data_IF_617195686569
#
_entry.id   IF_617195686569
#
_cell.length_a   1.000
_cell.length_b   1.000
_cell.length_c   1.000
_cell.angle_alpha   90.00
_cell.angle_beta   90.00
_cell.angle_gamma   90.00
#
_symmetry.space_group_name_H-M   'P 1'
#
loop_
_entity.id
_entity.type
_entity.pdbx_description
1 polymer ?
#
# COMPACT_ATOMS: atom_id res chain seq x y z
N UNK A 1 -3.44 -5.73 -28.30
CA UNK A 1 -4.29 -5.93 -27.34
C UNK A 1 -4.42 -4.01 -27.01
N UNK A 2 -5.46 -3.54 -26.71
CA UNK A 2 -6.15 -2.51 -25.89
C UNK A 2 -5.25 -2.56 -24.57
N UNK A 3 -5.80 -1.06 -24.37
CA UNK A 3 -5.11 -1.10 -22.58
C UNK A 3 -5.95 -0.16 -22.09
N UNK A 4 -6.33 -0.34 -20.74
CA UNK A 4 -7.39 0.14 -19.76
C UNK A 4 -6.39 0.82 -18.38
N UNK A 5 -7.39 0.60 -17.13
CA UNK A 5 -7.03 0.62 -16.31
C UNK A 5 -8.08 -0.35 -15.60
N UNK A 6 -7.76 -1.11 -14.41
CA UNK A 6 -8.16 -1.79 -13.69
C UNK A 6 -9.46 -0.63 -12.63
N UNK A 7 -10.36 -1.64 -12.14
CA UNK A 7 -11.31 -2.97 -12.44
C UNK A 7 -11.46 -2.51 -14.15
N UNK A 8 -11.45 -4.16 -14.36
CA UNK A 8 -11.99 -4.45 -15.83
C UNK A 8 -13.03 -5.25 -16.12
N UNK A 9 -14.26 -4.71 -17.08
CA UNK A 9 -15.13 -5.57 -17.09
C UNK A 9 -16.32 -5.05 -17.39
N UNK A 10 -17.57 -5.51 -16.91
CA UNK A 10 -19.01 -4.67 -17.46
C UNK A 10 -19.91 -5.22 -16.03
N UNK A 11 -21.04 -4.83 -15.58
CA UNK A 11 -22.41 -4.89 -15.37
C UNK A 11 -22.52 -3.66 -14.14
N UNK A 12 -21.87 -4.12 -13.10
CA UNK A 12 -22.23 -3.61 -11.77
C UNK A 12 -21.51 -2.10 -11.64
N UNK A 13 -21.58 -1.37 -12.88
CA UNK A 13 -21.13 0.25 -12.79
C UNK A 13 -19.42 0.50 -11.94
N UNK A 14 -18.83 -0.69 -11.51
CA UNK A 14 -17.70 -0.31 -10.85
C UNK A 14 -16.56 -0.71 -11.50
N UNK A 15 -16.68 -0.70 -12.51
CA UNK A 15 -15.22 -1.00 -13.64
C UNK A 15 -14.72 0.33 -14.04
N UNK A 16 -13.47 0.86 -14.18
CA UNK A 16 -13.22 1.66 -14.89
C UNK A 16 -12.75 1.69 -15.87
N UNK A 17 -12.40 0.62 -16.72
CA UNK A 17 -12.41 0.38 -18.03
C UNK A 17 -13.62 -0.60 -18.22
N UNK A 18 -14.82 -0.07 -18.98
CA UNK A 18 -16.10 -0.92 -19.53
C UNK A 18 -15.48 -1.69 -21.04
N UNK A 19 -16.07 -2.79 -20.68
CA UNK A 19 -16.13 -3.65 -22.24
C UNK A 19 -17.40 -4.36 -22.51
N UNK A 20 -17.75 -4.82 -23.66
CA UNK A 20 -18.67 -5.54 -24.01
C UNK A 20 -18.81 -6.93 -23.24
N UNK A 21 -20.17 -7.33 -23.07
CA UNK A 21 -19.78 -8.58 -22.58
C UNK A 21 -19.55 -9.66 -23.02
N UNK A 22 -18.81 -10.31 -22.60
CA UNK A 22 -17.73 -11.52 -22.70
C UNK A 22 -17.72 -12.69 -22.03
N UNK A 23 -17.12 -13.89 -21.96
CA UNK A 23 -16.81 -15.27 -21.28
C UNK A 23 -15.93 -14.75 -20.70
N UNK A 24 -14.69 -14.22 -21.45
CA UNK A 24 -13.81 -14.31 -20.57
C UNK A 24 -12.74 -13.05 -20.89
N UNK A 25 -11.50 -12.29 -20.05
CA UNK A 25 -10.64 -11.66 -20.09
C UNK A 25 -9.63 -11.97 -20.36
N UNK A 26 -9.03 -11.63 -20.47
CA UNK A 26 -7.34 -11.73 -20.71
C UNK A 26 -6.34 -10.38 -20.85
N UNK A 27 -6.04 -10.78 -19.59
CA UNK A 27 -4.99 -9.34 -19.14
C UNK A 27 -3.47 -9.49 -18.72
N UNK A 28 -2.54 -8.18 -19.37
CA UNK A 28 -1.25 -8.48 -18.57
C UNK A 28 -0.73 -7.46 -18.32
N UNK A 29 -0.11 -7.38 -17.27
CA UNK A 29 0.60 -6.36 -16.57
C UNK A 29 2.09 -6.35 -16.81
N UNK A 30 2.87 -5.38 -16.95
CA UNK A 30 4.30 -5.56 -16.63
C UNK A 30 4.35 -4.82 -15.53
N UNK A 31 5.70 -5.24 -14.79
CA UNK A 31 6.28 -4.86 -13.13
C UNK A 31 7.65 -4.95 -13.66
N UNK A 32 8.08 -3.78 -12.58
CA UNK A 32 9.82 -4.38 -12.76
C UNK A 32 9.76 -5.01 -11.01
N UNK A 33 10.71 -5.74 -10.85
CA UNK A 33 11.24 -6.58 -9.80
C UNK A 33 12.87 -6.17 -9.64
N UNK A 34 13.43 -5.36 -8.72
CA UNK A 34 14.70 -5.02 -8.56
C UNK A 34 15.70 -5.97 -7.73
N UNK A 35 14.58 -6.19 -6.74
CA UNK A 35 15.62 -7.27 -5.97
C UNK A 35 14.96 -8.48 -5.57
N UNK A 36 15.10 -9.69 -5.99
CA UNK A 36 13.78 -11.07 -5.72
C UNK A 36 14.77 -11.89 -4.33
N UNK A 37 15.99 -11.40 -4.21
CA UNK A 37 16.64 -12.48 -2.66
C UNK A 37 15.47 -12.05 -1.39
N UNK A 38 14.90 -10.81 -1.04
CA UNK A 38 14.56 -10.64 -0.26
C UNK A 38 13.01 -11.39 0.18
N UNK A 39 12.41 -11.38 -1.55
CA UNK A 39 10.88 -11.90 -1.48
C UNK A 39 10.64 -12.83 -0.68
N UNK A 40 9.67 -13.28 0.63
CA UNK A 40 9.36 -14.37 1.24
C UNK A 40 8.15 -14.90 0.40
N UNK A 41 7.13 -14.32 0.34
CA UNK A 41 5.98 -14.45 -0.65
C UNK A 41 5.37 -13.18 -1.14
N UNK A 42 4.26 -14.06 -2.27
CA UNK A 42 3.55 -13.14 -2.91
C UNK A 42 2.18 -12.44 -2.37
N UNK A 43 1.31 -11.63 -2.44
CA UNK A 43 0.44 -11.53 -1.91
C UNK A 43 -0.78 -10.80 -3.09
N UNK A 44 -1.72 -11.66 -4.08
CA UNK A 44 -2.84 -10.91 -4.66
C UNK A 44 -3.49 -10.61 -3.82
N UNK A 45 -4.19 -9.65 -3.70
CA UNK A 45 -5.79 -9.30 -3.51
C UNK A 45 -5.95 -9.29 -5.19
N UNK A 46 -7.35 -10.26 -4.92
CA UNK A 46 -8.23 -10.11 -6.28
C UNK A 46 -9.26 -9.55 -5.79
N UNK A 47 -10.20 -8.61 -7.03
CA UNK A 47 -11.46 -8.38 -6.78
C UNK A 47 -11.78 -9.46 -8.37
N UNK A 48 -12.78 -9.96 -8.14
CA UNK A 48 -13.20 -10.79 -9.43
C UNK A 48 -14.48 -11.58 -9.65
N UNK A 49 -14.81 -11.28 -10.74
CA UNK A 49 -16.81 -12.16 -10.98
C UNK A 49 -16.43 -12.97 -12.59
N UNK A 50 -16.37 -14.12 -12.44
CA UNK A 50 -16.39 -15.57 -11.56
C UNK A 50 -15.65 -16.09 -10.61
N UNK A 51 -14.43 -16.50 -11.71
CA UNK A 51 -13.19 -17.12 -11.42
C UNK A 51 -12.07 -16.97 -12.66
N UNK A 52 -10.88 -17.26 -11.84
CA UNK A 52 -9.70 -16.80 -12.64
C UNK A 52 -8.90 -17.65 -12.55
N UNK A 53 -7.51 -17.44 -12.89
CA UNK A 53 -6.53 -18.06 -13.37
C UNK A 53 -5.12 -17.05 -13.73
N UNK A 54 -4.32 -17.26 -12.76
CA UNK A 54 -2.90 -16.12 -12.94
C UNK A 54 -1.35 -16.55 -13.08
N UNK A 55 -0.57 -16.18 -14.00
CA UNK A 55 0.61 -16.84 -14.25
C UNK A 55 1.47 -15.62 -14.14
N UNK A 56 3.09 -15.76 -13.90
CA UNK A 56 3.65 -15.51 -13.72
C UNK A 56 4.94 -15.63 -15.04
N UNK A 57 5.39 -14.55 -15.65
CA UNK A 57 6.44 -15.23 -16.70
C UNK A 57 5.68 -16.50 -16.81
N UNK A 58 4.09 -16.18 -17.55
CA UNK A 58 3.98 -18.02 -18.47
C UNK A 58 3.71 -18.87 -17.13
N UNK A 59 4.21 -18.51 -16.25
CA UNK A 59 3.59 -19.99 -15.49
C UNK A 59 2.78 -19.82 -14.38
N UNK A 60 1.46 -21.12 -14.44
CA UNK A 60 0.66 -20.53 -13.42
C UNK A 60 1.31 -20.49 -12.14
N UNK A 61 0.55 -19.32 -11.11
CA UNK A 61 1.19 -19.75 -9.60
C UNK A 61 -0.25 -19.03 -9.00
N UNK A 62 -1.46 -19.23 -9.39
CA UNK A 62 -2.60 -19.31 -8.61
C UNK A 62 -3.71 -19.31 -9.62
N UNK A 63 -5.02 -20.24 -9.37
CA UNK A 63 -6.08 -20.66 -9.65
C UNK A 63 -7.36 -20.74 -8.55
N UNK A 64 -8.55 -20.27 -8.90
CA UNK A 64 -9.67 -20.26 -8.24
C UNK A 64 -10.83 -20.33 -9.05
N UNK A 65 -11.70 -21.20 -8.67
CA UNK A 65 -13.33 -21.44 -9.07
C UNK A 65 -12.99 -21.69 -10.75
N UNK A 66 -11.87 -22.06 -11.15
CA UNK A 66 -11.88 -22.30 -12.70
C UNK A 66 -11.05 -23.45 -13.19
N UNK A 67 -11.80 -24.71 -13.44
CA UNK A 67 -11.28 -25.97 -13.88
C UNK A 67 -9.92 -26.57 -12.81
N UNK A 68 -9.16 -27.25 -13.35
CA UNK A 68 -8.00 -27.96 -12.53
C UNK A 68 -6.54 -27.62 -12.72
N UNK A 69 -6.05 -27.44 -11.77
CA UNK A 69 -4.75 -26.60 -11.64
C UNK A 69 -3.87 -27.48 -12.74
N UNK A 70 -2.73 -26.28 -13.65
CA UNK A 70 -1.95 -26.45 -14.58
C UNK A 70 -2.53 -27.21 -15.83
N UNK A 71 -3.91 -27.15 -15.89
CA UNK A 71 -4.44 -27.33 -17.09
C UNK A 71 -4.66 -26.39 -18.17
N UNK A 72 -4.79 -25.89 -19.49
CA UNK A 72 -5.29 -24.96 -20.44
C UNK A 72 -6.39 -25.41 -19.86
N UNK A 73 -6.75 -24.07 -19.91
CA UNK A 73 -8.58 -23.11 -20.06
C UNK A 73 -8.58 -22.64 -21.42
N UNK A 74 -9.68 -22.85 -22.07
CA UNK A 74 -10.73 -22.87 -23.48
C UNK A 74 -11.17 -21.43 -22.74
N UNK A 75 -11.01 -20.42 -24.08
CA UNK A 75 -11.61 -19.13 -24.03
C UNK A 75 -13.33 -18.87 -23.19
N UNK A 76 -13.57 -20.28 -23.94
CA UNK A 76 -15.35 -20.15 -23.79
C UNK A 76 -15.43 -21.06 -22.71
N UNK A 77 -14.81 -21.74 -21.44
CA UNK A 77 -14.91 -22.57 -20.31
C UNK A 77 -15.24 -21.21 -18.86
N UNK A 78 -16.64 -22.07 -18.79
CA UNK A 78 -17.24 -21.23 -17.86
C UNK A 78 -16.59 -21.83 -16.26
N UNK A 79 -16.57 -20.63 -15.19
CA UNK A 79 -16.05 -21.10 -13.79
C UNK A 79 -17.30 -22.00 -13.27
N UNK A 80 -16.94 -22.39 -12.24
CA UNK A 80 -17.73 -23.60 -11.83
C UNK A 80 -18.70 -22.92 -10.95
N UNK A 81 -18.62 -21.91 -10.29
CA UNK A 81 -19.92 -21.40 -9.53
C UNK A 81 -20.07 -19.91 -9.83
N UNK A 82 -21.56 -19.46 -9.12
CA UNK A 82 -20.99 -17.78 -9.58
C UNK A 82 -20.19 -17.44 -8.45
N UNK A 83 -19.85 -16.46 -8.43
CA UNK A 83 -18.54 -15.57 -7.43
C UNK A 83 -18.61 -13.82 -7.63
N UNK A 84 -19.19 -12.86 -7.18
CA UNK A 84 -19.20 -11.99 -6.92
C UNK A 84 -18.43 -11.01 -6.69
N UNK A 85 -17.68 -10.00 -6.98
CA UNK A 85 -17.10 -8.72 -6.53
C UNK A 85 -17.49 -8.84 -5.61
N UNK A 86 -16.29 -7.93 -4.60
CA UNK A 86 -16.27 -7.87 -3.32
C UNK A 86 -16.51 -6.12 -3.19
N UNK A 87 -15.71 -5.30 -4.06
CA UNK A 87 -15.33 -4.19 -3.53
C UNK A 87 -16.73 -2.72 -4.37
N UNK A 88 -17.24 -3.01 -4.84
CA UNK A 88 -18.65 -2.83 -5.36
C UNK A 88 -19.64 -2.53 -4.38
N UNK A 89 -19.86 -3.77 -3.20
CA UNK A 89 -20.51 -4.09 -2.31
C UNK A 89 -20.19 -3.26 -0.92
N UNK A 90 -19.10 -3.26 -1.43
CA UNK A 90 -18.35 -2.14 0.37
C UNK A 90 -17.36 -3.27 0.96
N UNK A 91 -16.98 -3.94 0.69
CA UNK A 91 -16.01 -5.30 1.27
C UNK A 91 -14.94 -5.21 0.67
N UNK A 92 -13.74 -5.92 1.70
CA UNK A 92 -12.34 -6.39 0.91
C UNK A 92 -12.26 -6.94 0.10
N UNK A 93 -11.47 -6.79 -0.77
CA UNK A 93 -11.37 -8.02 -2.05
C UNK A 93 -10.67 -9.31 -1.18
N UNK A 94 -10.62 -10.41 -2.21
CA UNK A 94 -10.07 -11.51 -1.83
C UNK A 94 -8.67 -11.72 -1.86
N UNK A 95 -8.25 -12.12 -0.61
CA UNK A 95 -6.57 -12.44 -0.96
C UNK A 95 -5.87 -14.22 -0.82
N UNK A 96 -5.19 -13.99 -1.16
CA UNK A 96 -4.46 -14.79 -2.08
C UNK A 96 -2.62 -14.97 -1.76
N UNK A 97 -2.62 -16.02 -1.10
CA UNK A 97 -1.07 -16.18 -0.50
C UNK A 97 -0.24 -16.88 -1.63
N UNK A 98 0.92 -16.60 -2.08
CA UNK A 98 1.96 -17.31 -3.13
C UNK A 98 2.99 -17.47 -2.90
N UNK A 99 3.07 -18.60 -2.32
CA UNK A 99 4.55 -18.69 -1.50
C UNK A 99 5.48 -19.38 -2.02
N UNK A 100 5.79 -19.58 -3.47
CA UNK A 100 6.61 -19.84 -4.13
C UNK A 100 6.83 -18.80 -4.98
N UNK A 101 5.94 -17.34 -5.53
CA UNK A 101 6.38 -16.26 -5.98
C UNK A 101 7.60 -16.00 -6.24
N UNK A 102 8.26 -16.37 -5.56
CA UNK A 102 10.33 -15.78 -5.85
C UNK A 102 10.96 -17.10 -6.92
N UNK A 103 10.17 -18.15 -7.40
CA UNK A 103 10.17 -19.15 -7.95
C UNK A 103 10.40 -18.90 -9.63
N UNK A 104 9.19 -17.94 -9.42
CA UNK A 104 8.70 -17.70 -10.69
C UNK A 104 9.35 -16.13 -11.47
N UNK A 105 9.59 -15.31 -10.62
CA UNK A 105 10.21 -14.16 -10.72
C UNK A 105 11.48 -13.63 -11.49
N UNK A 106 11.85 -12.33 -12.19
CA UNK A 106 13.08 -12.71 -12.37
C UNK A 106 13.48 -10.86 -12.09
N UNK A 107 14.97 -10.66 -11.46
CA UNK A 107 15.16 -9.13 -11.42
C UNK A 107 14.80 -8.66 -12.86
N UNK A 108 14.76 -7.27 -12.88
CA UNK A 108 13.89 -6.55 -14.18
C UNK A 108 12.41 -6.96 -14.34
N UNK A 109 12.04 -6.58 -15.43
CA UNK A 109 10.70 -6.73 -16.67
C UNK A 109 9.85 -8.31 -15.97
N UNK A 110 8.94 -8.01 -15.40
CA UNK A 110 8.41 -9.62 -15.23
C UNK A 110 6.69 -9.21 -15.76
N UNK A 111 5.90 -9.98 -15.93
CA UNK A 111 4.48 -9.96 -16.45
C UNK A 111 3.70 -10.81 -15.83
N UNK A 112 2.56 -10.32 -15.07
CA UNK A 112 0.92 -10.67 -14.72
C UNK A 112 0.40 -10.57 -15.87
N UNK A 113 -0.48 -12.38 -15.62
CA UNK A 113 -1.08 -12.61 -16.75
C UNK A 113 -2.12 -13.15 -16.15
N UNK A 114 -3.32 -12.28 -16.45
CA UNK A 114 -4.66 -13.32 -16.14
C UNK A 114 -6.02 -13.57 -17.55
N UNK A 115 -6.57 -14.84 -16.69
CA UNK A 115 -7.72 -15.02 -17.33
C UNK A 115 -9.02 -15.17 -16.21
N UNK A 116 -9.79 -13.95 -16.58
CA UNK A 116 -11.07 -14.21 -15.60
C UNK A 116 -12.06 -14.64 -16.63
N UNK A 117 -13.10 -15.22 -16.16
CA UNK A 117 -13.71 -16.20 -16.74
C UNK A 117 -15.74 -15.94 -16.05
N UNK A 118 -16.35 -15.99 -16.69
CA UNK A 118 -18.01 -16.19 -16.21
C UNK A 118 -18.23 -17.12 -16.18
N UNK A 119 -19.05 -17.38 -14.58
CA UNK A 119 -20.10 -18.98 -14.54
C UNK A 119 -21.01 -19.24 -15.53
N UNK A 120 -21.36 -18.38 -16.19
CA UNK A 120 -22.40 -19.25 -17.42
C UNK A 120 -22.62 -18.57 -18.61
N UNK A 121 -23.57 -18.90 -19.40
CA UNK A 121 -24.27 -17.75 -20.75
C UNK A 121 -24.98 -16.07 -20.63
N UNK A 122 -24.62 -16.36 -19.12
CA UNK A 122 -26.04 -15.67 -18.70
C UNK A 122 -24.70 -13.69 -17.87
N UNK A 123 -24.49 -13.65 -19.40
CA UNK A 123 -23.29 -12.45 -19.31
C UNK A 123 -24.14 -11.02 -18.68
N UNK A 124 -24.05 -11.23 -17.27
CA UNK A 124 -24.68 -9.84 -16.51
C UNK A 124 -23.64 -9.17 -16.05
N UNK A 125 -22.34 -9.20 -15.81
CA UNK A 125 -21.12 -9.35 -15.29
C UNK A 125 -20.35 -9.77 -15.38
N UNK A 126 -18.93 -8.99 -15.36
CA UNK A 126 -17.45 -9.33 -14.79
C UNK A 126 -16.64 -8.42 -14.25
N UNK A 127 -15.90 -8.31 -13.40
CA UNK A 127 -15.18 -7.66 -12.91
C UNK A 127 -13.79 -8.62 -12.70
N UNK A 128 -12.51 -7.73 -13.21
CA UNK A 128 -10.94 -8.22 -12.74
C UNK A 128 -10.43 -6.87 -12.04
N UNK A 129 -10.20 -7.16 -10.74
CA UNK A 129 -9.21 -6.16 -10.23
C UNK A 129 -7.88 -6.71 -9.59
N UNK A 130 -6.70 -7.17 -10.49
CA UNK A 130 -5.73 -7.51 -9.24
C UNK A 130 -4.75 -6.77 -8.61
N UNK A 131 -4.49 -6.83 -7.49
CA UNK A 131 -3.26 -5.98 -6.78
C UNK A 131 -2.38 -7.06 -6.22
N UNK A 132 -0.91 -7.22 -6.74
CA UNK A 132 -0.13 -7.79 -6.50
C UNK A 132 0.53 -7.09 -5.75
N UNK A 133 1.07 -7.54 -4.90
CA UNK A 133 2.31 -7.35 -3.39
C UNK A 133 2.95 -8.21 -3.60
N UNK A 134 4.65 -8.02 -2.57
CA UNK A 134 5.33 -8.94 -2.06
C UNK A 134 5.36 -8.67 -0.75
N UNK A 135 5.66 -9.38 -0.09
CA UNK A 135 6.11 -9.19 1.09
C UNK A 135 7.91 -9.94 1.18
N UNK A 136 8.57 -8.49 1.84
CA UNK A 136 9.70 -8.92 1.94
C UNK A 136 10.10 -9.02 3.22
N UNK A 137 11.78 -9.17 3.40
CA UNK A 137 12.18 -9.71 4.35
C UNK A 137 13.31 -8.29 4.41
N UNK A 138 13.16 -7.43 5.37
CA UNK A 138 13.49 -6.50 5.47
C UNK A 138 15.06 -6.61 5.94
N UNK A 139 16.38 -6.47 5.34
CA UNK A 139 17.73 -6.83 5.46
C UNK A 139 17.62 -6.56 7.34
N UNK A 140 18.86 -6.79 7.76
CA UNK A 140 19.15 -6.15 8.70
C UNK A 140 19.45 -5.27 9.23
N UNK A 141 18.80 -4.13 9.47
CA UNK A 141 19.27 -2.54 9.28
C UNK A 141 20.48 -2.50 9.30
N UNK A 142 21.16 -1.60 8.43
CA UNK A 142 22.84 -1.54 8.16
C UNK A 142 22.69 -0.67 9.23
N UNK A 143 23.83 -0.61 9.70
CA UNK A 143 24.55 0.13 10.53
C UNK A 143 24.78 1.69 10.28
N UNK A 144 24.24 1.70 8.83
CA UNK A 144 24.10 3.25 8.67
C UNK A 144 22.84 3.85 9.14
N UNK A 145 23.79 5.12 9.81
CA UNK A 145 22.48 5.93 10.65
C UNK A 145 22.38 7.29 9.48
N UNK A 146 21.13 7.84 9.74
CA UNK A 146 20.76 8.75 9.04
C UNK A 146 20.39 10.13 9.82
N UNK A 147 20.65 11.48 9.65
CA UNK A 147 20.73 12.39 10.63
C UNK A 147 19.05 13.09 10.54
N UNK A 148 18.27 13.11 11.50
CA UNK A 148 17.10 13.72 11.91
C UNK A 148 17.47 14.52 12.39
N UNK A 149 16.71 15.88 11.85
CA UNK A 149 16.63 17.02 12.72
C UNK A 149 15.54 17.69 12.97
N UNK A 150 14.60 17.88 14.00
CA UNK A 150 14.07 18.53 14.57
C UNK A 150 14.27 19.36 14.80
N UNK A 151 13.20 20.49 14.32
CA UNK A 151 13.71 21.83 14.90
C UNK A 151 12.04 22.35 15.51
N UNK A 152 11.85 23.32 16.62
CA UNK A 152 10.81 23.54 17.23
C UNK A 152 10.36 24.84 17.70
N UNK A 153 9.77 25.94 17.52
CA UNK A 153 9.63 27.10 17.86
C UNK A 153 8.18 27.16 19.29
N UNK A 154 8.81 27.03 20.30
CA UNK A 154 7.76 27.21 21.23
C UNK A 154 7.15 28.65 20.85
N UNK A 155 5.74 28.51 21.71
CA UNK A 155 4.88 29.75 21.68
C UNK A 155 4.65 30.35 23.51
N UNK A 156 3.75 30.62 24.13
CA UNK A 156 3.42 31.67 24.70
C UNK A 156 2.93 30.29 25.94
N UNK A 157 2.79 29.00 25.77
CA UNK A 157 2.51 27.59 26.12
C UNK A 157 3.28 26.35 26.14
N UNK A 158 4.30 26.56 26.05
CA UNK A 158 5.55 25.54 26.15
C UNK A 158 5.05 23.91 26.70
N UNK A 159 4.43 24.23 27.62
CA UNK A 159 4.29 23.09 28.39
C UNK A 159 3.47 22.35 28.08
N UNK A 160 2.51 22.52 26.79
CA UNK A 160 1.29 21.39 26.13
C UNK A 160 2.03 21.10 25.09
N UNK A 161 2.85 21.46 24.49
CA UNK A 161 3.81 20.94 23.69
C UNK A 161 4.91 19.79 23.75
N UNK A 162 4.74 18.49 23.26
CA UNK A 162 5.31 17.46 23.58
C UNK A 162 5.63 16.61 22.16
N UNK A 163 6.73 15.90 21.87
CA UNK A 163 6.55 15.15 20.42
C UNK A 163 7.46 13.37 20.49
N UNK A 164 7.13 12.92 19.97
CA UNK A 164 7.80 11.32 19.80
C UNK A 164 8.24 11.24 18.16
N UNK A 165 9.29 10.48 18.03
CA UNK A 165 9.60 9.96 17.12
C UNK A 165 9.92 8.48 17.41
N UNK A 166 8.97 7.90 16.50
CA UNK A 166 9.13 6.33 16.64
C UNK A 166 9.24 5.30 15.43
N UNK A 167 10.07 4.16 15.46
CA UNK A 167 10.52 3.29 14.28
C UNK A 167 9.09 2.57 14.44
N UNK A 168 8.93 2.12 12.73
CA UNK A 168 7.83 1.30 12.62
C UNK A 168 8.33 0.56 11.69
N UNK A 169 7.66 -0.71 11.29
CA UNK A 169 7.93 -1.49 10.64
C UNK A 169 9.19 -2.48 10.87
N UNK A 170 9.15 -2.64 12.32
CA UNK A 170 10.59 -3.60 12.75
C UNK A 170 11.17 -2.95 13.18
N UNK A 171 11.66 -1.45 13.16
CA UNK A 171 12.91 -0.59 12.84
C UNK A 171 12.30 -0.29 14.64
N UNK A 172 13.72 -0.49 15.53
CA UNK A 172 14.10 -0.20 16.50
C UNK A 172 14.58 1.06 17.37
N UNK A 173 13.74 2.16 17.27
CA UNK A 173 13.69 3.44 17.48
C UNK A 173 13.08 3.91 18.47
N UNK A 174 13.01 4.58 19.10
CA UNK A 174 12.23 5.92 20.20
C UNK A 174 12.83 7.03 20.58
N UNK A 175 12.69 8.11 20.22
CA UNK A 175 13.24 9.76 21.02
C UNK A 175 11.60 10.12 20.99
N UNK A 176 11.94 11.03 22.29
CA UNK A 176 10.27 11.43 22.67
C UNK A 176 10.68 12.58 23.83
N UNK A 177 9.91 14.06 23.44
CA UNK A 177 10.07 14.89 24.84
C UNK A 177 8.50 15.05 25.51
N UNK A 178 8.77 14.68 26.56
CA UNK A 178 7.42 15.16 27.92
C UNK A 178 7.07 16.55 27.76
N UNK A 179 6.00 16.97 27.55
CA UNK A 179 4.99 18.28 28.39
C UNK A 179 5.81 18.95 29.52
N UNK A 180 5.92 20.13 29.34
CA UNK A 180 6.52 20.88 30.25
C UNK A 180 7.86 21.00 30.29
N UNK A 181 8.38 19.95 29.10
CA UNK A 181 10.08 20.24 28.80
C UNK A 181 10.54 21.23 27.52
N UNK A 182 10.03 22.25 27.91
CA UNK A 182 10.27 23.30 26.63
C UNK A 182 9.80 24.88 27.31
N UNK A 183 10.73 25.67 26.69
CA UNK A 183 10.16 27.08 27.80
C UNK A 183 9.97 27.80 26.58
N UNK A 184 9.33 28.99 27.35
CA UNK A 184 8.61 29.97 26.15
C UNK A 184 9.58 31.18 25.55
N UNK A 185 8.90 30.76 24.37
CA UNK A 185 9.24 32.11 23.18
C UNK A 185 10.83 31.49 22.52
N UNK A 186 11.01 30.10 22.90
CA UNK A 186 12.20 29.77 22.77
C UNK A 186 12.34 28.76 21.21
N UNK A 187 13.27 28.82 20.62
CA UNK A 187 14.15 27.64 19.80
C UNK A 187 14.57 26.18 20.32
N UNK A 188 14.24 25.24 19.70
CA UNK A 188 14.92 24.04 19.95
C UNK A 188 14.99 23.30 18.83
N UNK A 189 16.26 22.31 18.75
CA UNK A 189 16.82 21.90 17.49
C UNK A 189 17.30 20.57 17.95
N UNK A 190 16.84 19.78 17.59
CA UNK A 190 17.52 18.30 18.28
C UNK A 190 18.11 17.58 16.67
N UNK A 191 19.57 17.21 17.04
CA UNK A 191 19.94 15.97 16.03
C UNK A 191 19.77 14.94 16.41
N UNK A 192 19.32 13.42 15.34
CA UNK A 192 19.27 12.55 16.01
C UNK A 192 19.79 11.46 14.92
N UNK A 193 20.29 10.64 15.40
CA UNK A 193 21.08 9.49 14.20
C UNK A 193 20.16 8.90 14.45
N UNK A 194 19.96 8.31 13.78
CA UNK A 194 18.73 7.13 13.77
C UNK A 194 19.13 5.86 12.49
N UNK A 195 18.94 4.79 12.47
CA UNK A 195 19.13 3.58 11.97
C UNK A 195 17.90 3.99 10.97
N UNK A 196 18.69 3.43 9.34
CA UNK A 196 17.27 3.30 8.17
C UNK A 196 16.36 2.53 8.62
N UNK A 197 15.24 3.25 8.05
CA UNK A 197 14.35 2.45 8.67
C UNK A 197 13.02 3.33 8.34
N UNK A 198 12.03 2.74 8.52
CA UNK A 198 10.22 3.82 8.89
C UNK A 198 10.40 4.26 9.91
N UNK A 199 9.84 5.39 10.16
CA UNK A 199 9.37 6.41 11.13
C UNK A 199 7.93 7.26 10.92
N UNK A 200 7.86 6.85 12.58
CA UNK A 200 6.55 7.68 12.95
C UNK A 200 7.07 9.48 13.34
N UNK A 201 6.78 10.30 13.28
CA UNK A 201 6.68 11.55 13.90
C UNK A 201 5.48 11.97 14.41
N UNK A 202 5.12 12.24 15.96
CA UNK A 202 4.40 12.46 16.05
C UNK A 202 4.90 13.69 16.91
N UNK A 203 3.95 15.06 17.30
CA UNK A 203 3.77 16.05 17.79
C UNK A 203 2.55 16.63 18.54
N UNK A 204 2.57 16.86 19.71
CA UNK A 204 1.23 17.14 20.73
C UNK A 204 1.01 18.55 21.22
N UNK A 205 0.03 19.13 21.22
CA UNK A 205 -0.61 19.97 21.57
C UNK A 205 -1.71 19.55 22.59
N UNK A 206 -1.43 19.40 24.21
CA UNK A 206 -2.47 18.81 25.09
C UNK A 206 -3.65 20.15 25.18
N UNK A 207 -4.05 21.21 24.78
CA UNK A 207 -4.96 22.36 24.62
C UNK A 207 -5.95 21.71 23.48
N UNK A 208 -5.05 21.48 22.03
CA UNK A 208 -5.70 21.54 20.46
C UNK A 208 -6.23 22.59 20.40
N UNK A 209 -5.33 23.54 20.80
CA UNK A 209 -5.54 25.09 20.08
C UNK A 209 -4.29 25.43 18.96
N UNK A 210 -3.03 24.13 19.07
CA UNK A 210 -1.95 24.65 17.93
C UNK A 210 -0.79 25.21 18.27
N UNK A 211 0.26 24.59 17.92
CA UNK A 211 1.72 24.93 18.48
C UNK A 211 2.00 26.17 18.13
N UNK A 212 1.24 27.63 18.13
CA UNK A 212 1.60 28.26 17.91
C UNK A 212 0.48 29.30 18.04
N UNK A 213 0.55 30.41 18.70
CA UNK A 213 0.56 31.96 17.79
C UNK A 213 -0.19 32.93 18.83
N UNK A 214 0.05 33.75 19.13
CA UNK A 214 -0.84 35.17 19.84
C UNK A 214 -1.10 35.88 18.57
N UNK A 215 -0.39 36.11 16.97
CA UNK A 215 -0.90 36.51 16.13
C UNK A 215 -1.11 35.94 14.92
N UNK A 216 -1.47 34.37 14.90
CA UNK A 216 -1.84 34.00 13.58
C UNK A 216 -1.13 33.42 12.44
N UNK A 217 1.00 33.15 13.01
CA UNK A 217 1.83 33.21 11.89
C UNK A 217 2.09 31.63 12.58
N UNK A 218 1.87 30.37 11.67
CA UNK A 218 2.00 29.28 11.49
C UNK A 218 3.78 28.85 12.04
N UNK A 219 3.83 27.71 12.72
CA UNK A 219 5.33 27.31 13.33
C UNK A 219 5.42 26.63 11.81
N UNK A 220 6.45 27.03 11.31
CA UNK A 220 7.18 26.39 10.09
C UNK A 220 7.98 25.23 10.77
N UNK A 221 7.24 23.20 10.36
CA UNK A 221 7.99 22.56 10.49
C UNK A 221 8.75 22.72 9.56
N UNK A 222 9.89 22.25 9.41
CA UNK A 222 10.79 22.43 8.40
C UNK A 222 10.97 21.18 7.30
N UNK A 223 9.90 20.88 7.12
CA UNK A 223 10.16 19.83 5.77
C UNK A 223 9.62 20.43 4.53
N UNK A 224 10.42 21.04 3.51
CA UNK A 224 9.83 21.23 2.30
C UNK A 224 8.50 20.54 1.97
N UNK A 225 7.34 21.26 2.36
CA UNK A 225 6.03 20.98 1.81
C UNK A 225 4.62 20.69 2.62
N UNK A 226 5.19 21.01 3.92
CA UNK A 226 3.76 20.49 5.10
C UNK A 226 3.17 21.90 5.79
N UNK A 227 2.28 21.88 5.75
CA UNK A 227 1.11 22.63 6.53
C UNK A 227 0.56 22.02 7.67
N UNK A 228 0.76 22.40 8.61
CA UNK A 228 -0.53 22.30 9.63
C UNK A 228 -1.48 22.91 10.43
N UNK A 229 -2.27 22.50 10.63
CA UNK A 229 -3.70 23.31 10.81
C UNK A 229 -4.39 22.54 12.21
N UNK A 230 -3.91 22.65 13.32
CA UNK A 230 -4.48 22.30 14.87
C UNK A 230 -4.79 21.23 14.52
N UNK A 231 -4.51 20.33 15.69
CA UNK A 231 -4.96 18.95 15.85
C UNK A 231 -3.55 17.82 15.66
N UNK A 232 -4.06 16.57 16.05
CA UNK A 232 -3.28 15.61 16.17
C UNK A 232 -2.57 15.31 14.89
N UNK A 233 -1.41 15.32 14.23
CA UNK A 233 -1.16 15.11 12.96
C UNK A 233 0.08 14.34 13.51
N UNK A 234 -0.04 13.01 12.62
CA UNK A 234 0.74 11.81 12.33
C UNK A 234 1.77 11.42 10.92
N UNK A 235 2.82 11.38 10.94
CA UNK A 235 3.31 11.12 9.64
C UNK A 235 3.92 10.05 9.44
N UNK A 236 4.36 10.05 8.56
CA UNK A 236 5.67 8.76 8.03
C UNK A 236 6.92 9.49 7.32
N UNK A 237 7.86 8.94 8.34
CA UNK A 237 8.88 9.44 7.59
C UNK A 237 9.60 8.32 7.27
N UNK A 238 10.19 8.27 5.92
CA UNK A 238 10.74 7.33 5.26
C UNK A 238 12.73 8.16 5.33
N UNK A 239 13.43 7.34 6.00
CA UNK A 239 14.88 7.93 6.42
C UNK A 239 15.95 6.57 6.05
#
# INVERSE_FOLDING_TARGET
WPTGHTPIGFGDDDDMTIIDPVFSIFMRINFEVEDIENIIYGLLHMDYDDGFVVYINGEEVLRENLGEPNTHIPYDQFAETNVEANIYRGLKPSKFFIDSIKDHLIVGENVLALQVHNASENLNDLTALPILSFYVETPPVSSETSEVNIKINTDSYPEETSWQLTGINGTNFSESISPGSLTLNDIYEWSLDVPSGDYQFTIQDSWGDGICCEDGVPVEVYNPGWETNGGWDVWPLDV
#
